data_IF_349532731239
#
_entry.id   IF_349532731239
#
_cell.length_a   1.000
_cell.length_b   1.000
_cell.length_c   1.000
_cell.angle_alpha   90.00
_cell.angle_beta   90.00
_cell.angle_gamma   90.00
#
_symmetry.space_group_name_H-M   'P 1'
#
loop_
_entity.id
_entity.type
_entity.pdbx_description
1 polymer ?
#
# COMPACT_ATOMS: atom_id res chain seq x y z
N UNK A 1 -22.08 26.09 -8.33
CA UNK A 1 -21.06 25.97 -8.72
C UNK A 1 -19.60 26.01 -8.68
N UNK A 2 -19.36 25.97 -7.15
CA UNK A 2 -17.97 25.41 -6.13
C UNK A 2 -17.74 24.42 -5.67
N UNK A 3 -18.38 23.78 -5.50
CA UNK A 3 -18.48 22.18 -5.38
C UNK A 3 -17.93 21.25 -6.33
N UNK A 4 -18.35 21.69 -7.15
CA UNK A 4 -17.60 20.64 -8.73
C UNK A 4 -16.42 20.60 -8.89
N UNK A 5 -15.96 22.41 -8.63
CA UNK A 5 -14.65 22.51 -8.61
C UNK A 5 -13.45 21.58 -7.28
N UNK A 6 -14.33 21.53 -6.54
CA UNK A 6 -13.70 20.97 -5.35
C UNK A 6 -13.14 19.65 -5.50
N UNK A 7 -14.44 18.60 -6.16
CA UNK A 7 -14.30 17.39 -6.28
C UNK A 7 -13.40 16.77 -7.51
N UNK A 8 -13.56 17.84 -8.18
CA UNK A 8 -12.51 17.58 -9.52
C UNK A 8 -10.90 18.15 -9.31
N UNK A 9 -10.47 18.87 -8.27
CA UNK A 9 -9.15 18.69 -8.09
C UNK A 9 -8.22 17.53 -7.15
N UNK A 10 -9.08 16.56 -6.80
CA UNK A 10 -8.77 15.38 -6.46
C UNK A 10 -9.18 14.20 -7.01
N UNK A 11 -9.44 14.66 -8.62
CA UNK A 11 -9.63 13.40 -9.25
C UNK A 11 -8.63 13.00 -10.06
N UNK A 12 -7.24 13.86 -10.34
CA UNK A 12 -6.58 13.60 -11.72
C UNK A 12 -5.19 14.07 -11.04
N UNK A 13 -4.33 13.51 -10.08
CA UNK A 13 -3.09 13.02 -9.87
C UNK A 13 -2.78 12.40 -9.09
N UNK A 14 -2.10 11.19 -9.04
CA UNK A 14 -2.07 10.63 -7.85
C UNK A 14 -0.64 11.18 -7.35
N UNK A 15 -0.20 11.97 -6.56
CA UNK A 15 1.02 11.97 -6.05
C UNK A 15 2.12 11.23 -5.46
N UNK A 16 2.98 11.82 -5.47
CA UNK A 16 4.09 10.87 -5.04
C UNK A 16 3.80 10.44 -3.34
N UNK A 17 3.02 11.24 -2.46
CA UNK A 17 2.62 11.32 -1.26
C UNK A 17 1.42 10.16 -1.70
N UNK A 18 0.26 9.95 -2.87
CA UNK A 18 -0.11 8.90 -3.02
C UNK A 18 -0.19 7.27 -2.99
N UNK A 19 1.25 7.38 -3.53
CA UNK A 19 1.93 6.13 -3.66
C UNK A 19 2.02 5.68 -2.72
N UNK A 20 3.12 6.91 -1.87
CA UNK A 20 3.60 6.30 -0.79
C UNK A 20 2.37 5.98 0.62
N UNK A 21 1.24 6.73 0.56
CA UNK A 21 0.30 6.36 1.23
C UNK A 21 -0.18 4.63 1.46
N UNK A 22 -0.42 4.39 -0.35
CA UNK A 22 -0.92 3.67 -0.59
C UNK A 22 0.32 2.50 0.21
N UNK A 23 1.40 2.34 0.01
CA UNK A 23 2.31 1.76 0.27
C UNK A 23 2.35 1.37 1.39
N UNK A 24 2.35 2.48 2.34
CA UNK A 24 1.97 2.40 3.64
C UNK A 24 0.58 1.57 4.32
N UNK A 25 -0.47 1.65 3.45
CA UNK A 25 -1.06 1.03 3.91
C UNK A 25 -1.46 -0.40 3.48
N UNK A 26 -0.66 -0.84 2.08
CA UNK A 26 -0.66 -2.27 2.01
C UNK A 26 0.34 -2.87 2.83
N UNK A 27 1.43 -2.24 3.79
CA UNK A 27 2.05 -2.43 4.62
C UNK A 27 1.95 -3.05 5.74
N UNK A 28 0.63 -2.12 6.41
CA UNK A 28 -0.39 -2.12 7.30
C UNK A 28 -1.01 -3.41 7.53
N UNK A 29 -2.00 -3.38 6.58
CA UNK A 29 -3.01 -4.46 6.05
C UNK A 29 -2.24 -5.60 5.37
N UNK A 30 -1.65 -5.72 5.01
CA UNK A 30 -0.29 -6.97 4.57
C UNK A 30 0.03 -7.68 6.27
N UNK A 31 0.76 -6.61 6.95
CA UNK A 31 1.44 -7.14 8.57
C UNK A 31 0.11 -7.70 8.98
N UNK A 32 -1.26 -7.09 8.79
CA UNK A 32 -1.88 -7.94 9.80
C UNK A 32 -2.55 -8.89 9.43
N UNK A 33 -3.01 -9.06 8.02
CA UNK A 33 -3.16 -10.27 7.55
C UNK A 33 -2.60 -11.83 7.80
N UNK A 34 -0.70 -11.01 7.87
CA UNK A 34 -0.40 -12.41 7.42
C UNK A 34 0.35 -13.00 8.98
N UNK A 35 0.11 -11.73 10.35
CA UNK A 35 0.14 -12.33 11.52
C UNK A 35 -1.03 -13.07 11.73
N UNK A 36 -2.12 -12.55 11.33
CA UNK A 36 -3.43 -13.53 11.22
C UNK A 36 -3.52 -15.31 10.90
N UNK A 37 -2.69 -15.33 9.38
CA UNK A 37 -2.04 -16.77 8.81
C UNK A 37 -1.11 -17.28 9.47
N UNK A 38 -0.36 -16.47 10.10
CA UNK A 38 0.70 -17.27 10.62
C UNK A 38 0.15 -18.03 12.23
N UNK A 39 -0.79 -17.17 12.89
CA UNK A 39 -1.34 -17.58 14.21
C UNK A 39 -2.08 -19.44 13.45
N UNK A 40 -3.29 -18.72 12.29
CA UNK A 40 -3.74 -20.13 12.26
C UNK A 40 -2.69 -21.46 11.36
N UNK A 41 -1.83 -20.76 10.97
CA UNK A 41 -0.80 -21.64 10.13
C UNK A 41 0.25 -22.52 11.58
N UNK A 42 0.55 -22.49 12.62
CA UNK A 42 1.66 -21.90 13.04
C UNK A 42 1.10 -22.44 14.59
N UNK A 43 -0.02 -21.79 14.96
CA UNK A 43 -0.37 -21.72 16.87
C UNK A 43 0.70 -20.03 17.38
N UNK A 44 1.62 -19.47 16.45
CA UNK A 44 2.30 -18.87 16.92
C UNK A 44 2.46 -17.94 15.81
N UNK A 45 3.30 -16.42 16.45
CA UNK A 45 3.68 -15.14 15.92
C UNK A 45 4.96 -15.29 15.50
N UNK A 46 5.25 -14.84 14.54
CA UNK A 46 7.16 -14.81 14.13
C UNK A 46 7.01 -13.41 13.22
N UNK A 47 6.82 -12.08 14.29
CA UNK A 47 6.65 -10.74 14.04
C UNK A 47 7.61 -10.03 12.89
N UNK A 48 8.69 -10.41 13.41
CA UNK A 48 10.11 -9.61 12.48
C UNK A 48 10.24 -10.96 11.05
N UNK A 49 9.71 -12.00 10.66
CA UNK A 49 9.39 -12.04 9.82
C UNK A 49 8.37 -11.85 8.33
N UNK A 50 7.17 -11.69 9.12
CA UNK A 50 6.20 -11.07 8.75
C UNK A 50 5.91 -9.61 8.18
N UNK A 51 6.89 -9.19 9.64
CA UNK A 51 6.95 -7.52 8.84
C UNK A 51 8.01 -7.60 7.76
N UNK A 52 8.90 -8.31 7.65
CA UNK A 52 9.77 -8.37 6.19
C UNK A 52 8.95 -8.58 5.13
N UNK A 53 7.85 -9.52 5.46
CA UNK A 53 7.12 -10.07 4.10
C UNK A 53 6.12 -9.06 3.61
N UNK A 54 5.84 -8.79 4.66
CA UNK A 54 4.55 -7.61 4.41
C UNK A 54 5.23 -6.11 3.85
N UNK A 55 6.53 -5.44 4.28
CA UNK A 55 7.49 -4.61 3.67
C UNK A 55 8.01 -4.50 2.28
N UNK A 56 7.77 -6.30 2.07
CA UNK A 56 8.36 -6.73 0.92
C UNK A 56 6.74 -6.63 -0.47
N UNK A 57 5.87 -6.94 0.36
CA UNK A 57 4.79 -6.79 -0.61
C UNK A 57 4.52 -5.11 -0.85
N UNK A 58 4.63 -4.37 0.43
CA UNK A 58 4.19 -2.74 0.06
C UNK A 58 5.16 -2.11 -0.97
N UNK A 59 6.36 -3.37 -1.04
CA UNK A 59 7.68 -1.95 -1.72
C UNK A 59 7.74 -2.88 -3.30
N UNK A 60 7.15 -3.89 -3.70
CA UNK A 60 6.59 -4.14 -4.71
C UNK A 60 5.58 -3.26 -5.00
N UNK A 61 4.37 -3.18 -4.53
CA UNK A 61 3.25 -2.37 -5.01
C UNK A 61 3.63 -0.62 -5.34
N UNK A 62 4.67 -0.61 -4.16
CA UNK A 62 4.87 0.70 -4.38
C UNK A 62 5.90 1.27 -5.64
N UNK A 63 6.81 -0.10 -6.45
CA UNK A 63 7.58 0.24 -6.93
C UNK A 63 6.73 -0.32 -8.56
N UNK A 64 5.83 -1.08 -8.57
CA UNK A 64 4.83 -0.87 -9.94
C UNK A 64 3.88 0.10 -10.15
N UNK A 65 3.11 0.90 -8.99
CA UNK A 65 2.83 2.21 -9.47
C UNK A 65 3.24 3.26 -9.67
N UNK A 66 4.43 3.46 -9.00
CA UNK A 66 5.94 4.02 -9.39
C UNK A 66 6.57 3.74 -11.07
N UNK A 67 6.67 2.79 -11.45
CA UNK A 67 6.69 2.19 -12.95
C UNK A 67 5.28 3.16 -13.48
N UNK A 68 4.45 2.58 -12.97
CA UNK A 68 3.23 2.79 -13.78
C UNK A 68 3.16 4.35 -13.68
N UNK A 69 3.38 4.89 -13.27
CA UNK A 69 3.41 6.70 -12.85
C UNK A 69 4.26 7.06 -13.82
N UNK A 70 5.45 6.63 -13.87
CA UNK A 70 6.49 7.40 -14.75
C UNK A 70 6.12 6.53 -16.11
N UNK A 71 5.41 5.47 -16.55
CA UNK A 71 5.41 5.10 -18.31
C UNK A 71 4.04 5.75 -18.30
N UNK A 72 3.40 6.41 -17.56
CA UNK A 72 2.02 7.43 -18.22
C UNK A 72 2.74 8.10 -18.63
N UNK A 73 2.41 8.46 -19.61
CA UNK A 73 2.53 9.79 -20.55
C UNK A 73 1.40 10.77 -19.89
#
# INVERSE_FOLDING_TARGET
MERTKSLSKNATSTGWNDLLLTAVKVAVVGFVVLQAKEWFDAGSFDTPATALDAGLVAAGVFVLNAILKLVKF
#
